data_IF_071651514677
#
_entry.id   IF_071651514677
#
_cell.length_a   1.000
_cell.length_b   1.000
_cell.length_c   1.000
_cell.angle_alpha   90.00
_cell.angle_beta   90.00
_cell.angle_gamma   90.00
#
_symmetry.space_group_name_H-M   'P 1'
#
loop_
_entity.id
_entity.type
_entity.pdbx_description
1 polymer ?
#
# COMPACT_ATOMS: atom_id res chain seq x y z
N UNK A 1 64.54 41.79 -11.44
CA UNK A 1 63.61 42.65 -11.91
C UNK A 1 62.55 43.24 -10.58
N UNK A 2 62.83 44.30 -9.99
CA UNK A 2 61.42 45.39 -9.20
C UNK A 2 60.78 44.72 -8.17
N UNK A 3 61.01 44.75 -7.50
CA UNK A 3 59.80 45.62 -6.13
C UNK A 3 58.38 45.29 -6.49
N UNK A 4 57.54 45.25 -4.83
CA UNK A 4 56.66 46.19 -3.89
C UNK A 4 56.10 44.62 -3.20
N UNK A 5 56.48 45.40 -1.84
CA UNK A 5 55.93 45.20 -0.85
C UNK A 5 54.27 46.26 -0.97
N UNK A 6 53.31 45.78 0.19
CA UNK A 6 52.18 46.79 0.50
C UNK A 6 51.15 45.51 1.34
N UNK A 7 50.99 45.18 2.62
CA UNK A 7 50.74 45.96 3.81
C UNK A 7 49.20 46.22 3.92
N UNK A 8 48.35 45.35 4.67
CA UNK A 8 47.75 45.83 5.86
C UNK A 8 46.13 46.56 5.50
N UNK A 9 44.87 45.82 5.99
CA UNK A 9 44.20 46.10 6.78
C UNK A 9 43.49 45.05 7.65
N UNK A 10 43.97 44.72 8.92
CA UNK A 10 43.71 45.29 10.09
C UNK A 10 42.07 45.27 10.40
N UNK A 11 41.44 44.47 11.13
CA UNK A 11 40.81 44.37 11.92
C UNK A 11 39.12 44.42 12.18
N UNK A 12 38.11 43.76 12.43
CA UNK A 12 37.75 43.81 13.65
C UNK A 12 37.13 42.54 14.28
N UNK A 13 37.62 41.44 14.99
CA UNK A 13 36.66 40.52 16.26
C UNK A 13 35.92 41.38 16.41
N UNK A 14 34.91 40.40 16.55
CA UNK A 14 33.57 40.36 17.06
C UNK A 14 33.36 39.10 17.47
N UNK A 15 33.85 38.09 18.32
CA UNK A 15 33.13 36.68 19.21
C UNK A 15 31.45 36.50 19.35
N UNK A 16 31.07 35.97 18.44
CA UNK A 16 30.12 35.20 19.70
C UNK A 16 30.24 33.86 19.36
N UNK A 17 30.62 32.96 20.23
CA UNK A 17 30.81 31.68 20.73
C UNK A 17 29.16 31.17 20.50
N UNK A 18 28.89 30.70 19.75
CA UNK A 18 27.74 29.99 19.15
C UNK A 18 27.90 28.13 19.50
N UNK A 19 28.25 27.70 20.55
CA UNK A 19 28.16 26.05 20.72
C UNK A 19 26.66 25.88 19.79
N UNK A 20 26.85 26.13 19.11
CA UNK A 20 26.18 25.41 17.99
C UNK A 20 26.20 23.82 18.47
N UNK A 21 24.78 23.15 19.05
CA UNK A 21 24.65 21.98 19.15
C UNK A 21 24.13 22.06 17.52
N UNK A 22 24.88 21.13 16.85
CA UNK A 22 24.66 20.19 15.78
C UNK A 22 23.97 19.09 16.37
N UNK A 23 23.12 19.29 17.37
CA UNK A 23 21.50 18.66 17.79
C UNK A 23 20.92 18.50 16.27
N UNK A 24 21.12 17.57 15.59
CA UNK A 24 19.98 17.38 14.70
C UNK A 24 19.07 16.88 15.57
N UNK A 25 17.55 17.24 14.93
CA UNK A 25 16.35 16.82 15.81
C UNK A 25 16.62 15.49 16.49
N UNK A 26 16.29 15.10 17.48
CA UNK A 26 16.64 13.70 17.72
C UNK A 26 15.31 13.15 17.28
N UNK A 27 15.06 12.09 16.60
CA UNK A 27 14.16 11.60 15.74
C UNK A 27 13.37 11.34 17.01
N UNK A 28 11.91 12.29 16.74
CA UNK A 28 10.89 12.14 17.69
C UNK A 28 10.26 10.71 17.53
N UNK A 29 10.68 9.60 18.62
CA UNK A 29 9.64 8.43 18.86
C UNK A 29 8.07 8.53 17.99
N UNK A 30 7.80 9.23 18.65
CA UNK A 30 6.62 9.29 18.44
C UNK A 30 5.85 8.38 17.50
N UNK A 31 4.68 7.38 17.66
CA UNK A 31 4.33 6.11 16.63
C UNK A 31 3.82 7.51 15.56
N UNK A 32 3.53 6.76 14.15
CA UNK A 32 3.15 7.79 13.39
C UNK A 32 1.74 7.74 13.48
N UNK A 33 1.15 8.60 13.31
CA UNK A 33 -0.41 9.40 13.19
C UNK A 33 -1.27 8.57 12.54
N UNK A 34 -1.95 7.50 12.82
CA UNK A 34 -2.95 7.33 11.59
C UNK A 34 -4.12 7.09 12.23
N UNK A 35 -4.16 8.07 12.48
CA UNK A 35 -6.06 8.34 12.84
C UNK A 35 -6.91 9.02 11.82
N UNK A 36 -6.31 9.67 10.79
CA UNK A 36 -6.66 9.98 10.13
C UNK A 36 -6.63 9.87 7.97
N UNK A 37 -7.34 10.33 7.37
CA UNK A 37 -7.25 10.34 6.14
C UNK A 37 -5.36 10.83 5.77
N UNK A 38 -5.20 12.16 5.98
CA UNK A 38 -4.15 12.84 6.18
C UNK A 38 -2.35 11.93 6.91
N UNK A 39 -2.87 11.61 8.15
CA UNK A 39 -2.00 10.90 9.07
C UNK A 39 -1.48 9.68 8.18
N UNK A 40 -2.63 9.26 7.70
CA UNK A 40 -2.22 7.91 6.84
C UNK A 40 -1.22 7.67 5.87
N UNK A 41 -1.87 9.32 4.94
CA UNK A 41 -0.74 9.60 3.47
C UNK A 41 0.33 10.06 4.07
N UNK A 42 0.52 11.02 4.91
CA UNK A 42 1.56 11.38 5.27
C UNK A 42 2.67 10.42 5.86
N UNK A 43 1.95 9.16 6.03
CA UNK A 43 2.90 8.19 6.57
C UNK A 43 3.61 7.49 5.47
N UNK A 44 2.48 6.81 4.86
CA UNK A 44 2.67 6.11 3.59
C UNK A 44 3.59 6.60 2.04
N UNK A 45 3.38 8.00 2.18
CA UNK A 45 4.08 8.70 1.36
C UNK A 45 5.60 8.24 1.18
N UNK A 46 6.11 8.12 0.10
CA UNK A 46 7.50 7.92 -0.26
C UNK A 46 7.79 6.48 0.08
N UNK A 47 7.20 5.79 0.82
CA UNK A 47 7.65 4.37 0.91
C UNK A 47 6.86 3.45 -0.04
N UNK A 48 7.79 2.35 0.38
CA UNK A 48 7.51 1.02 -0.42
C UNK A 48 7.12 -0.21 0.34
N UNK A 49 5.89 -0.71 -0.66
CA UNK A 49 5.16 -2.01 0.34
C UNK A 49 4.73 -3.03 -0.34
N UNK A 50 5.46 -4.06 -0.27
CA UNK A 50 5.34 -5.33 -0.57
C UNK A 50 4.69 -6.41 -0.24
N UNK A 51 4.30 -7.41 -1.09
CA UNK A 51 3.43 -8.63 -0.83
C UNK A 51 3.83 -9.19 -1.84
N UNK A 52 4.03 -10.57 -1.18
CA UNK A 52 4.96 -11.51 -2.15
C UNK A 52 4.90 -12.66 -1.00
N UNK A 53 5.02 -14.43 -1.80
CA UNK A 53 5.15 -15.35 -1.20
C UNK A 53 3.56 -15.52 -0.04
N UNK A 54 3.61 -15.75 1.15
CA UNK A 54 2.60 -16.23 2.13
C UNK A 54 1.93 -14.59 2.25
N UNK A 55 2.48 -13.83 2.52
CA UNK A 55 0.96 -12.51 2.18
C UNK A 55 0.77 -12.17 1.08
N UNK A 56 0.07 -13.00 0.09
CA UNK A 56 -0.48 -13.04 -1.10
C UNK A 56 -1.57 -14.25 -0.74
N UNK A 57 -2.94 -13.74 -0.59
CA UNK A 57 -3.79 -14.57 -0.17
C UNK A 57 -4.33 -15.44 -1.14
N UNK A 58 -5.50 -16.53 -0.71
CA UNK A 58 -5.83 -17.44 -2.00
C UNK A 58 -7.30 -16.52 -2.97
N UNK A 59 -7.63 -15.54 -2.39
CA UNK A 59 -8.26 -14.53 -3.21
C UNK A 59 -8.38 -13.44 -3.13
N UNK A 60 -6.95 -12.79 -3.53
CA UNK A 60 -7.42 -11.31 -3.70
C UNK A 60 -8.16 -11.07 -4.53
N UNK A 61 -8.50 -9.23 -4.12
CA UNK A 61 -9.85 -8.54 -4.56
C UNK A 61 -10.86 -9.56 -4.60
N UNK A 62 -11.09 -10.66 -4.10
CA UNK A 62 -12.35 -11.68 -3.82
C UNK A 62 -11.96 -12.40 -5.07
N UNK A 63 -10.89 -12.90 -5.87
CA UNK A 63 -11.38 -13.88 -6.99
C UNK A 63 -10.02 -14.69 -6.62
N UNK A 64 -10.91 -16.19 -6.78
CA UNK A 64 -9.35 -17.40 -6.65
C UNK A 64 -8.03 -17.07 -7.40
N UNK A 65 -7.09 -17.32 -7.06
CA UNK A 65 -6.06 -16.51 -7.62
C UNK A 65 -5.77 -17.75 -8.72
N UNK A 66 -6.79 -18.97 -8.71
CA UNK A 66 -6.07 -19.97 -9.54
C UNK A 66 -7.24 -19.74 -11.37
N UNK A 67 -7.70 -18.60 -10.74
CA UNK A 67 -9.04 -18.61 -12.09
C UNK A 67 -7.90 -17.91 -13.41
N UNK A 68 -7.93 -18.49 -14.73
CA UNK A 68 -7.62 -17.69 -15.56
C UNK A 68 -8.08 -16.68 -16.42
N UNK A 69 -8.21 -15.40 -16.42
CA UNK A 69 -8.61 -13.89 -17.49
C UNK A 69 -7.08 -13.64 -17.84
N UNK A 70 -6.32 -14.13 -17.86
CA UNK A 70 -5.43 -13.53 -18.84
C UNK A 70 -4.29 -12.57 -17.99
N UNK A 71 -4.50 -11.44 -18.36
CA UNK A 71 -3.49 -10.28 -17.91
C UNK A 71 -4.44 -9.74 -16.18
N UNK A 72 -5.55 -10.03 -16.62
CA UNK A 72 -6.12 -9.80 -15.56
C UNK A 72 -6.86 -10.73 -14.42
N UNK A 73 -6.05 -12.21 -14.27
CA UNK A 73 -5.63 -12.88 -13.38
C UNK A 73 -4.90 -12.40 -12.11
N UNK A 74 -5.38 -13.15 -10.83
CA UNK A 74 -5.25 -12.69 -9.32
C UNK A 74 -3.85 -13.45 -8.89
N UNK A 75 -2.86 -14.55 -10.01
CA UNK A 75 -2.14 -15.03 -9.38
C UNK A 75 -0.96 -14.53 -9.64
N UNK A 76 -0.66 -13.80 -8.09
CA UNK A 76 0.51 -13.06 -8.18
C UNK A 76 2.00 -13.57 -7.58
N UNK A 77 2.99 -13.40 -8.19
CA UNK A 77 4.46 -13.90 -7.52
C UNK A 77 4.64 -12.73 -6.61
N UNK A 78 4.51 -11.40 -6.93
CA UNK A 78 5.17 -10.38 -6.07
C UNK A 78 3.95 -8.79 -6.55
N UNK A 79 3.45 -8.31 -5.45
CA UNK A 79 3.06 -7.00 -5.58
C UNK A 79 3.38 -6.03 -4.91
N UNK A 80 4.02 -4.96 -5.59
CA UNK A 80 4.68 -3.70 -5.01
C UNK A 80 3.61 -2.55 -5.30
N UNK A 81 3.11 -1.55 -4.30
CA UNK A 81 2.84 -0.74 -4.14
C UNK A 81 3.54 0.74 -3.82
N UNK A 82 4.05 1.41 -4.55
CA UNK A 82 4.96 2.90 -4.17
C UNK A 82 4.01 4.13 -3.51
N UNK A 83 4.14 4.89 -3.31
CA UNK A 83 3.06 6.23 -2.70
C UNK A 83 4.03 7.22 -3.28
N UNK A 84 3.22 8.29 -4.20
CA UNK A 84 3.71 9.76 -4.13
C UNK A 84 2.67 10.46 -4.93
N UNK A 85 2.76 11.19 -4.44
CA UNK A 85 2.29 12.59 -4.21
C UNK A 85 0.69 12.30 -4.14
N UNK A 86 0.63 11.05 -3.05
CA UNK A 86 -0.57 10.94 -3.01
C UNK A 86 -1.33 9.55 -3.63
N UNK A 87 -0.71 9.27 -4.64
CA UNK A 87 -1.19 8.43 -5.38
C UNK A 87 -0.42 7.05 -5.36
N UNK A 88 -1.12 6.12 -5.63
CA UNK A 88 -0.44 4.69 -5.26
C UNK A 88 -0.32 4.10 -6.87
N UNK A 89 0.94 3.74 -7.57
CA UNK A 89 1.27 2.81 -7.61
C UNK A 89 1.67 1.67 -7.84
N UNK A 90 1.10 0.78 -8.10
CA UNK A 90 1.06 -1.13 -8.43
C UNK A 90 1.40 -1.32 -9.26
N UNK A 91 2.98 -1.93 -8.83
CA UNK A 91 3.47 -2.90 -9.88
C UNK A 91 3.19 -4.36 -9.70
N UNK A 92 2.79 -4.84 -10.07
CA UNK A 92 2.81 -6.51 -9.73
C UNK A 92 3.20 -7.34 -11.26
N UNK A 93 3.98 -8.16 -10.37
CA UNK A 93 4.76 -9.60 -11.76
C UNK A 93 3.73 -10.99 -11.61
N UNK A 94 2.90 -11.12 -12.02
CA UNK A 94 1.66 -12.44 -12.48
C UNK A 94 2.00 -13.38 -12.33
N UNK A 95 1.80 -14.18 -11.56
CA UNK A 95 2.40 -16.03 -11.45
C UNK A 95 1.81 -16.80 -12.99
N UNK A 96 2.62 -17.78 -13.07
CA UNK A 96 1.65 -18.82 -14.36
C UNK A 96 0.56 -19.49 -13.54
N UNK A 97 -0.45 -19.57 -14.12
CA UNK A 97 -1.50 -20.68 -14.22
C UNK A 97 -1.48 -21.38 -14.36
N UNK A 98 -1.69 -22.66 -14.12
CA UNK A 98 -1.51 -24.01 -14.77
C UNK A 98 -2.46 -24.92 -14.75
N UNK A 99 -3.07 -25.40 -15.76
CA UNK A 99 -4.48 -26.21 -15.97
C UNK A 99 -5.83 -24.82 -15.61
N UNK A 100 -6.00 -24.07 -15.20
CA UNK A 100 -6.95 -22.69 -14.68
C UNK A 100 -7.70 -22.75 -16.02
N UNK A 101 -9.06 -22.11 -16.05
CA UNK A 101 -9.40 -21.67 -16.81
C UNK A 101 -10.38 -20.33 -16.12
N UNK A 102 -11.92 -19.76 -17.21
CA UNK A 102 -12.24 -18.65 -16.33
C UNK A 102 -13.46 -19.31 -15.13
N UNK A 103 -14.20 -20.47 -15.37
CA UNK A 103 -14.55 -20.95 -14.35
C UNK A 103 -14.33 -22.32 -13.61
N UNK A 104 -13.22 -22.80 -14.09
CA UNK A 104 -12.16 -24.39 -13.25
C UNK A 104 -10.90 -23.55 -13.07
N UNK A 105 -10.84 -23.72 -11.01
CA UNK A 105 -9.40 -23.03 -11.10
C UNK A 105 -8.53 -24.07 -11.21
N UNK A 106 -7.37 -23.33 -11.85
CA UNK A 106 -6.43 -24.28 -11.69
C UNK A 106 -4.96 -24.13 -10.40
N UNK A 107 -3.99 -24.11 -10.70
CA UNK A 107 -2.23 -24.19 -9.59
C UNK A 107 -1.81 -22.45 -10.30
N UNK A 108 -2.01 -21.78 -8.92
CA UNK A 108 -1.37 -20.45 -9.35
C UNK A 108 -0.03 -21.22 -8.81
N UNK A 109 1.29 -21.08 -10.00
CA UNK A 109 2.50 -20.93 -9.63
C UNK A 109 3.60 -19.72 -9.56
N UNK A 110 3.81 -19.10 -8.49
CA UNK A 110 3.97 -18.28 -7.88
C UNK A 110 6.04 -18.05 -8.46
N UNK A 111 6.45 -19.23 -9.02
CA UNK A 111 8.07 -19.51 -9.47
C UNK A 111 7.77 -19.24 -11.19
N UNK A 112 6.89 -19.23 -11.54
CA UNK A 112 7.07 -18.77 -13.22
C UNK A 112 6.27 -17.38 -13.26
N UNK A 113 7.19 -16.32 -13.17
CA UNK A 113 6.94 -14.67 -13.38
C UNK A 113 6.30 -14.55 -14.92
N UNK A 114 5.13 -14.17 -15.05
CA UNK A 114 4.76 -13.28 -16.42
C UNK A 114 5.29 -11.99 -16.05
N UNK A 115 4.90 -11.34 -17.92
CA UNK A 115 5.36 -9.67 -17.70
C UNK A 115 4.39 -8.99 -16.62
N UNK A 116 5.04 -7.86 -16.10
CA UNK A 116 4.83 -6.69 -15.45
C UNK A 116 3.88 -6.17 -15.70
N UNK A 117 2.53 -6.11 -14.69
CA UNK A 117 1.78 -4.89 -14.90
C UNK A 117 1.77 -3.73 -14.03
N UNK A 118 1.75 -2.35 -14.52
CA UNK A 118 1.48 -1.26 -13.19
C UNK A 118 0.48 -0.82 -13.50
N UNK A 119 0.07 0.25 -12.21
CA UNK A 119 -1.06 1.12 -12.49
C UNK A 119 -1.26 2.08 -11.31
N UNK A 120 -1.62 3.23 -11.86
CA UNK A 120 -1.45 4.34 -10.83
C UNK A 120 -2.56 4.84 -10.83
N UNK A 121 -3.16 4.83 -9.37
CA UNK A 121 -4.06 5.64 -8.74
C UNK A 121 -4.52 7.01 -9.21
N UNK A 122 -5.80 7.41 -9.62
CA UNK A 122 -5.73 9.14 -10.18
C UNK A 122 -6.45 9.19 -8.60
N UNK A 123 -6.82 8.56 -7.98
CA UNK A 123 -7.62 9.26 -6.67
C UNK A 123 -7.10 8.09 -5.35
N UNK A 124 -7.53 8.32 -4.28
CA UNK A 124 -7.73 7.58 -2.88
C UNK A 124 -8.36 8.15 -2.18
N UNK A 125 -9.16 7.64 -1.77
CA UNK A 125 -10.23 7.99 -0.70
C UNK A 125 -9.84 7.12 0.69
N UNK A 126 -9.64 7.95 1.53
CA UNK A 126 -9.63 6.61 3.07
C UNK A 126 -10.58 7.95 3.96
N UNK A 127 -11.59 6.70 4.66
CA UNK A 127 -12.55 7.39 5.93
C UNK A 127 -12.90 6.42 6.65
N UNK A 128 -13.41 6.85 7.80
CA UNK A 128 -14.23 6.05 8.82
C UNK A 128 -12.75 5.41 9.41
N UNK A 129 -11.93 6.05 9.85
CA UNK A 129 -10.46 5.67 10.19
C UNK A 129 -10.51 5.59 11.76
N UNK A 130 -10.08 4.45 12.48
CA UNK A 130 -9.93 4.41 13.69
C UNK A 130 -9.30 4.76 14.38
N UNK A 131 -9.20 5.49 15.71
CA UNK A 131 -7.94 5.90 15.96
C UNK A 131 -6.57 5.91 16.58
N UNK A 132 -6.75 4.46 15.74
CA UNK A 132 -4.93 3.26 15.97
C UNK A 132 -4.11 3.36 14.74
N UNK A 133 -5.81 3.18 13.49
CA UNK A 133 -5.23 3.17 12.24
C UNK A 133 -5.80 0.96 11.96
N UNK A 134 -5.93 1.08 12.38
CA UNK A 134 -6.09 -0.71 12.74
C UNK A 134 -7.59 -1.10 11.97
N UNK A 135 -8.22 0.01 11.58
CA UNK A 135 -9.53 -0.09 10.49
C UNK A 135 -9.60 1.09 9.71
N UNK A 136 -9.48 1.71 8.34
CA UNK A 136 -10.16 2.48 7.85
C UNK A 136 -11.01 1.72 6.04
N UNK A 137 -12.01 2.34 5.62
CA UNK A 137 -12.59 2.23 4.91
C UNK A 137 -11.26 2.91 3.72
N UNK A 138 -11.42 2.16 2.23
CA UNK A 138 -10.67 2.89 1.28
C UNK A 138 -10.85 2.41 -0.43
N UNK A 139 -11.03 3.51 -1.03
CA UNK A 139 -11.22 3.35 -2.22
C UNK A 139 -10.15 3.96 -3.22
N UNK A 140 -9.23 3.15 -4.19
CA UNK A 140 -8.51 3.33 -4.87
C UNK A 140 -8.90 3.48 -6.23
N UNK A 141 -9.03 4.89 -7.13
CA UNK A 141 -9.99 5.06 -7.99
C UNK A 141 -8.66 5.05 -9.16
N UNK A 142 -8.91 4.24 -10.08
CA UNK A 142 -7.91 3.84 -11.64
C UNK A 142 -8.64 4.15 -12.88
N UNK A 143 -7.85 4.65 -14.28
CA UNK A 143 -8.18 4.70 -14.98
C UNK A 143 -9.47 3.99 -15.88
N UNK A 144 -9.65 2.84 -15.18
CA UNK A 144 -10.49 1.77 -15.96
C UNK A 144 -11.52 1.08 -14.65
N UNK A 145 -10.96 1.26 -13.97
CA UNK A 145 -11.77 0.25 -12.80
C UNK A 145 -11.31 1.02 -11.18
N UNK A 146 -12.34 0.65 -10.16
CA UNK A 146 -12.17 1.17 -8.29
C UNK A 146 -11.83 -0.24 -7.88
N UNK A 147 -11.29 -0.48 -6.85
CA UNK A 147 -11.50 -1.47 -6.10
C UNK A 147 -11.58 -0.58 -4.64
N UNK A 148 -12.79 -1.07 -3.97
CA UNK A 148 -12.83 -0.52 -2.67
C UNK A 148 -12.55 -1.79 -1.23
N UNK A 149 -12.48 -1.24 -0.59
CA UNK A 149 -12.79 -2.46 0.88
C UNK A 149 -12.40 -1.10 1.67
N UNK A 150 -11.57 -1.80 3.01
CA UNK A 150 -10.97 -2.00 4.29
C UNK A 150 -9.98 -2.14 4.49
N UNK A 151 -8.76 -1.25 4.74
CA UNK A 151 -7.68 -1.10 5.06
C UNK A 151 -6.67 -1.28 6.60
N UNK A 152 -6.20 -1.67 6.85
CA UNK A 152 -5.13 -1.66 8.46
C UNK A 152 -4.06 -1.33 8.72
N UNK A 153 -3.36 -1.01 9.55
CA UNK A 153 -2.30 -1.47 10.21
C UNK A 153 -1.45 -2.39 10.53
N UNK A 154 -0.79 -2.84 10.96
CA UNK A 154 -0.28 -3.90 12.03
C UNK A 154 0.06 -3.05 13.44
N UNK A 155 0.36 -3.36 14.23
CA UNK A 155 0.24 -2.74 15.68
C UNK A 155 1.76 -2.00 15.61
N UNK A 156 2.58 -2.42 15.03
CA UNK A 156 3.98 -2.17 14.73
C UNK A 156 4.23 -1.14 13.47
N UNK A 157 3.05 -1.03 12.79
CA UNK A 157 3.05 -0.09 11.60
C UNK A 157 3.65 -0.99 10.35
N UNK A 158 4.06 -1.97 10.70
CA UNK A 158 5.16 -2.20 9.54
C UNK A 158 4.43 -2.95 8.61
N UNK A 159 3.58 -3.19 8.56
CA UNK A 159 1.93 -4.01 7.70
C UNK A 159 1.32 -3.48 7.60
N UNK A 160 0.94 -3.00 6.24
CA UNK A 160 -0.25 -2.69 5.52
C UNK A 160 -1.79 -3.97 5.55
N UNK A 161 -2.67 -3.90 6.12
CA UNK A 161 -2.87 -5.06 5.73
C UNK A 161 -4.30 -4.47 4.48
N UNK A 162 -4.36 -4.78 3.40
CA UNK A 162 -5.98 -4.44 2.34
C UNK A 162 -6.86 -5.56 2.52
N UNK A 163 -8.14 -5.61 2.29
CA UNK A 163 -9.03 -6.52 2.34
C UNK A 163 -10.24 -5.35 1.21
N UNK A 164 -9.88 -5.55 -0.05
CA UNK A 164 -10.29 -4.65 -1.22
C UNK A 164 -11.31 -5.77 -2.08
N UNK A 165 -11.86 -5.61 -3.15
CA UNK A 165 -12.61 -5.74 -3.84
C UNK A 165 -12.21 -5.08 -5.16
N UNK A 166 -12.93 -5.49 -6.12
CA UNK A 166 -13.29 -4.21 -7.38
C UNK A 166 -14.73 -3.86 -6.72
N UNK A 167 -14.88 -2.95 -7.15
CA UNK A 167 -16.47 -1.88 -7.00
C UNK A 167 -17.49 -2.65 -7.55
N UNK A 168 -17.93 -2.98 -6.07
CA UNK A 168 -19.92 -3.65 -6.85
C UNK A 168 -19.89 -4.83 -6.72
N UNK A 169 -18.76 -5.48 -6.19
CA UNK A 169 -17.96 -6.68 -6.78
C UNK A 169 -18.31 -7.84 -5.15
N UNK A 170 -18.48 -6.73 -3.88
CA UNK A 170 -19.12 -7.02 -2.62
C UNK A 170 -19.18 -6.17 -1.81
N UNK A 171 -19.56 -6.70 -0.77
CA UNK A 171 -20.69 -6.01 0.39
C UNK A 171 -19.98 -6.37 1.71
N UNK A 172 -20.22 -5.56 3.17
CA UNK A 172 -19.42 -5.81 4.24
C UNK A 172 -18.14 -5.76 4.35
N UNK A 173 -17.41 -5.00 3.25
CA UNK A 173 -16.01 -5.30 3.22
C UNK A 173 -15.30 -3.66 3.68
N UNK A 174 -15.96 -3.24 4.81
CA UNK A 174 -15.68 -1.91 5.13
C UNK A 174 -15.46 -2.15 7.56
N UNK A 175 -15.34 -1.47 7.57
CA UNK A 175 -14.95 -1.28 9.34
C UNK A 175 -15.99 -1.26 10.14
N UNK A 176 -17.13 -0.79 9.84
CA UNK A 176 -18.56 -0.75 9.70
C UNK A 176 -19.05 -2.19 10.59
N UNK A 177 -19.01 -2.84 9.07
CA UNK A 177 -18.85 -4.89 9.64
C UNK A 177 -17.58 -4.82 9.99
N UNK A 178 -16.97 -4.56 10.40
CA UNK A 178 -16.36 -5.20 11.79
C UNK A 178 -14.42 -5.17 11.14
N UNK A 179 -13.45 -5.68 11.52
CA UNK A 179 -11.88 -5.63 11.49
C UNK A 179 -11.41 -6.21 9.95
N UNK A 180 -10.41 -5.56 9.39
CA UNK A 180 -9.84 -6.32 8.61
C UNK A 180 -9.63 -8.04 8.75
N UNK A 181 -10.21 -8.83 7.33
CA UNK A 181 -10.51 -10.10 7.71
C UNK A 181 -11.31 -10.78 8.69
N UNK A 182 -12.41 -10.21 8.77
CA UNK A 182 -14.45 -10.50 9.64
C UNK A 182 -14.56 -11.18 8.56
N UNK A 183 -15.02 -12.31 9.06
CA UNK A 183 -16.51 -13.12 8.16
C UNK A 183 -17.54 -12.19 7.72
N UNK A 184 -17.67 -11.05 7.13
CA UNK A 184 -18.78 -10.20 7.09
C UNK A 184 -19.25 -9.92 5.84
N UNK A 185 -17.93 -10.56 5.16
CA UNK A 185 -18.37 -10.52 3.25
C UNK A 185 -18.60 -11.05 2.54
N UNK A 186 -19.76 -11.00 1.71
CA UNK A 186 -20.49 -11.34 0.51
C UNK A 186 -20.03 -11.12 -0.36
N UNK A 187 -19.96 -12.24 -1.65
CA UNK A 187 -19.12 -11.54 -3.40
C UNK A 187 -20.71 -11.54 -3.97
N UNK A 188 -20.87 -10.28 -4.73
CA UNK A 188 -21.61 -9.93 -5.39
C UNK A 188 -21.46 -10.41 -6.79
N UNK A 189 -22.35 -11.31 -7.16
CA UNK A 189 -22.57 -11.55 -9.41
C UNK A 189 -23.70 -11.87 -9.51
N UNK A 190 -23.95 -11.16 -10.43
CA UNK A 190 -25.44 -11.39 -11.12
C UNK A 190 -26.76 -10.44 -10.70
N UNK A 191 -26.20 -9.60 -9.38
CA UNK A 191 -27.28 -9.21 -8.88
C UNK A 191 -27.26 -10.05 -7.36
N UNK A 192 -27.05 -11.02 -7.01
CA UNK A 192 -27.15 -11.98 -6.44
C UNK A 192 -26.14 -11.61 -4.69
N UNK A 193 -26.01 -12.21 -3.69
CA UNK A 193 -25.19 -11.82 -2.78
C UNK A 193 -25.04 -13.10 -2.34
N UNK A 194 -23.45 -13.64 -1.92
CA UNK A 194 -23.12 -15.15 -1.24
C UNK A 194 -22.16 -14.78 -0.34
N UNK A 195 -22.38 -15.91 0.81
CA UNK A 195 -21.03 -15.74 1.21
C UNK A 195 -19.52 -16.11 0.57
N UNK A 196 -18.87 -14.61 1.11
CA UNK A 196 -17.41 -15.50 0.63
C UNK A 196 -16.43 -16.59 0.62
N UNK A 197 -16.22 -17.09 0.11
CA UNK A 197 -15.41 -18.62 0.97
C UNK A 197 -13.84 -18.61 1.28
N UNK A 198 -13.39 -17.31 0.96
CA UNK A 198 -11.79 -17.44 0.71
C UNK A 198 -11.37 -16.44 1.49
N UNK A 199 -9.92 -15.86 1.46
CA UNK A 199 -9.54 -15.41 2.40
C UNK A 199 -8.69 -14.09 1.01
N UNK A 200 -9.29 -12.69 1.78
CA UNK A 200 -8.96 -11.78 0.47
C UNK A 200 -7.75 -10.47 1.08
N UNK A 201 -7.32 -10.90 2.28
CA UNK A 201 -6.62 -9.75 3.26
C UNK A 201 -5.04 -10.07 2.25
N UNK A 202 -4.75 -9.14 1.61
CA UNK A 202 -3.41 -8.89 1.18
C UNK A 202 -2.37 -8.32 2.25
N UNK A 203 -1.09 -8.80 2.23
CA UNK A 203 -0.66 -8.43 3.28
C UNK A 203 0.56 -7.28 2.54
N UNK A 204 1.05 -6.08 2.90
CA UNK A 204 2.05 -5.27 2.47
C UNK A 204 3.00 -5.19 3.52
N UNK A 205 4.22 -5.72 2.86
CA UNK A 205 5.27 -5.49 4.38
C UNK A 205 5.55 -3.68 3.61
N UNK A 206 5.52 -2.82 4.66
CA UNK A 206 6.04 -1.68 4.55
C UNK A 206 7.78 -1.29 4.35
N UNK A 207 8.47 -0.96 3.79
CA UNK A 207 10.21 -0.87 3.74
C UNK A 207 10.48 0.87 3.36
#
# INVERSE_FOLDING_TARGET
MKTKLLSAVVLCTVGLMGCGDDSDPAPTNNPPKLDSQQGIMTYVEGKRMVMEGANIPSHPNGVNEGLDFGAASQCYQKVTMSVQAGNFTVDSIPGTIEGGTQTTPGTCNKTLPKNALSFTSRNVLIENVAADGSCFNVVFTYPSFKQVGRGGFSADGKTLNLEIFFENAATGANCEAGPVGSKTINLVANGQSYPFPGNAVQKYVIQ
#
